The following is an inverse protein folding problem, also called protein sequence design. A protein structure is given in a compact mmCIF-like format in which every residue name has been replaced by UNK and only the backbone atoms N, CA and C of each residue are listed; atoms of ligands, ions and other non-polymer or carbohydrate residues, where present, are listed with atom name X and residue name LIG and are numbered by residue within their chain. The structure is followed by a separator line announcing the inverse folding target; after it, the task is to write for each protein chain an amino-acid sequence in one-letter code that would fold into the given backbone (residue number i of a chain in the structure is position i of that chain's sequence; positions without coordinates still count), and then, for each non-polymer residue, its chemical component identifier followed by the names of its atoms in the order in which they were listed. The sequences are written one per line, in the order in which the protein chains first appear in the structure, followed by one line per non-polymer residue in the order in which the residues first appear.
data_IF_054474026661
#
_entry.id   IF_054474026661
#
_cell.length_a   1.000
_cell.length_b   1.000
_cell.length_c   1.000
_cell.angle_alpha   90.00
_cell.angle_beta   90.00
_cell.angle_gamma   90.00
#
_symmetry.space_group_name_H-M   'P 1'
#
loop_
_entity.id
_entity.type
_entity.pdbx_description
1 polymer ?
#
# COMPACT_ATOMS: atom_id res chain seq x y z
N UNK A 1 -12.41 -7.78 18.08
CA UNK A 1 -13.40 -7.68 17.30
C UNK A 1 -13.21 -8.67 15.91
N UNK A 2 -14.20 -8.80 15.45
CA UNK A 2 -14.10 -9.60 14.58
C UNK A 2 -14.44 -8.51 13.33
N UNK A 3 -13.21 -8.50 12.29
CA UNK A 3 -13.08 -7.69 11.20
C UNK A 3 -14.13 -8.01 9.92
N UNK A 4 -14.93 -9.05 10.31
CA UNK A 4 -15.60 -9.98 8.81
C UNK A 4 -14.75 -10.28 7.95
N UNK A 5 -13.73 -10.69 7.91
CA UNK A 5 -12.55 -10.92 6.80
C UNK A 5 -11.95 -12.13 6.61
N UNK A 6 -12.61 -13.41 7.97
CA UNK A 6 -12.91 -14.64 7.00
C UNK A 6 -13.07 -14.97 5.76
N UNK A 7 -12.34 -15.78 5.48
CA UNK A 7 -12.59 -16.18 3.76
C UNK A 7 -12.60 -15.69 2.43
N UNK A 8 -12.58 -14.27 3.02
CA UNK A 8 -12.04 -12.78 2.37
C UNK A 8 -10.42 -13.23 1.79
N UNK A 9 -10.79 -12.72 0.32
CA UNK A 9 -9.92 -12.77 -0.65
C UNK A 9 -8.94 -11.24 -0.69
N UNK A 10 -7.79 -11.70 -0.65
CA UNK A 10 -6.75 -10.03 -0.88
C UNK A 10 -5.62 -10.08 -1.75
N UNK A 11 -5.37 -9.21 -2.21
CA UNK A 11 -4.49 -8.79 -3.03
C UNK A 11 -3.40 -8.02 -2.62
N UNK A 12 -2.17 -8.54 -2.03
CA UNK A 12 -1.25 -7.37 -1.50
C UNK A 12 0.12 -7.11 -2.34
N UNK A 13 0.21 -6.21 -3.21
CA UNK A 13 1.25 -5.82 -3.83
C UNK A 13 2.57 -5.32 -3.48
N UNK A 14 3.74 -5.98 -3.95
CA UNK A 14 5.08 -5.52 -3.37
C UNK A 14 5.33 -5.52 -1.65
N UNK A 15 4.64 -6.91 -1.45
CA UNK A 15 4.75 -7.33 -0.16
C UNK A 15 5.18 -8.84 0.37
N UNK A 16 6.51 -8.73 -0.03
CA UNK A 16 7.37 -9.46 0.35
C UNK A 16 8.40 -9.42 1.30
N UNK A 17 8.71 -8.02 1.60
CA UNK A 17 9.19 -7.19 3.05
C UNK A 17 8.37 -5.77 3.35
N UNK A 18 8.93 -5.52 4.23
CA UNK A 18 8.47 -4.35 4.96
C UNK A 18 6.45 -4.25 5.11
N UNK A 19 6.10 -2.61 4.87
CA UNK A 19 4.68 -2.17 4.75
C UNK A 19 3.58 -3.06 3.99
N UNK A 20 4.15 -3.41 2.82
CA UNK A 20 3.11 -4.48 2.07
C UNK A 20 3.25 -6.10 2.99
N UNK A 21 4.34 -6.44 3.70
CA UNK A 21 4.08 -7.40 4.48
C UNK A 21 3.62 -7.65 5.35
N UNK A 22 3.54 -6.62 6.39
CA UNK A 22 2.94 -6.16 7.42
C UNK A 22 1.17 -6.08 7.40
N UNK A 23 1.28 -5.54 6.10
CA UNK A 23 -0.47 -5.84 5.49
C UNK A 23 -0.92 -7.20 5.54
N UNK A 24 -0.17 -7.78 4.45
CA UNK A 24 -0.63 -8.85 4.41
C UNK A 24 -1.11 -9.95 5.64
N UNK A 25 0.46 -9.85 6.78
CA UNK A 25 0.24 -10.45 7.81
C UNK A 25 -1.12 -9.90 8.61
N UNK A 26 -1.42 -8.68 8.68
CA UNK A 26 -2.48 -8.39 10.00
C UNK A 26 -4.21 -8.84 8.90
N UNK A 27 -3.93 -8.73 7.64
CA UNK A 27 -4.92 -9.38 6.67
C UNK A 27 -5.58 -11.34 6.83
N UNK A 28 -3.82 -11.86 6.87
CA UNK A 28 -3.79 -13.61 7.27
C UNK A 28 -4.26 -13.76 8.67
N UNK A 29 -3.63 -12.91 9.57
CA UNK A 29 -4.10 -13.02 10.87
C UNK A 29 -5.99 -13.01 11.23
N UNK A 30 -6.22 -12.37 10.23
CA UNK A 30 -7.71 -11.98 10.47
C UNK A 30 -8.46 -12.95 9.52
N UNK A 31 -8.00 -14.09 9.12
CA UNK A 31 -8.36 -15.07 8.53
C UNK A 31 -8.31 -15.10 6.52
N UNK A 32 -8.44 -13.80 6.07
CA UNK A 32 -8.19 -13.74 5.02
C UNK A 32 -7.35 -15.02 4.40
N UNK A 33 -7.92 -15.04 2.81
CA UNK A 33 -6.77 -15.66 1.97
C UNK A 33 -5.60 -14.62 1.52
N UNK A 34 -4.88 -14.79 1.21
CA UNK A 34 -3.74 -13.48 0.96
C UNK A 34 -2.52 -13.74 -0.04
N UNK A 35 -2.74 -13.31 -1.43
CA UNK A 35 -2.27 -13.32 -2.83
C UNK A 35 -0.55 -11.94 -2.17
N UNK A 36 0.17 -12.36 -2.34
CA UNK A 36 1.46 -11.67 -2.11
C UNK A 36 2.49 -11.79 -3.13
N UNK A 37 2.82 -10.63 -3.75
CA UNK A 37 3.75 -10.79 -5.17
C UNK A 37 5.24 -9.72 -4.85
N UNK A 38 6.26 -9.70 -5.20
CA UNK A 38 7.50 -9.41 -5.72
C UNK A 38 8.40 -9.90 -6.42
N UNK A 39 9.25 -9.46 -7.25
CA UNK A 39 9.87 -9.59 -8.36
C UNK A 39 11.06 -10.81 -7.98
N UNK A 40 11.34 -11.19 -6.73
CA UNK A 40 12.36 -12.29 -6.50
C UNK A 40 11.59 -13.80 -5.94
N UNK A 41 11.60 -14.49 -6.75
CA UNK A 41 10.64 -16.00 -6.47
C UNK A 41 10.45 -16.40 -4.64
N UNK A 42 11.89 -16.87 -4.60
CA UNK A 42 12.52 -17.34 -3.54
C UNK A 42 12.61 -16.20 -1.98
N UNK A 43 12.71 -15.28 -2.15
CA UNK A 43 12.24 -14.24 -1.13
C UNK A 43 10.61 -13.76 -1.31
N UNK A 44 9.63 -14.04 -2.00
CA UNK A 44 8.18 -13.80 -2.23
C UNK A 44 7.71 -15.44 -1.09
N UNK A 45 8.38 -16.63 -1.62
CA UNK A 45 7.96 -18.03 -1.03
C UNK A 45 8.30 -17.67 0.38
N UNK A 46 9.46 -17.24 0.99
CA UNK A 46 10.01 -17.36 2.24
C UNK A 46 9.36 -16.15 3.05
N UNK A 47 8.58 -15.05 2.19
CA UNK A 47 7.44 -14.28 3.04
C UNK A 47 6.28 -15.00 3.06
N UNK A 48 5.65 -16.05 2.62
CA UNK A 48 4.64 -16.77 2.26
C UNK A 48 4.92 -17.57 3.36
N UNK A 49 5.89 -18.12 3.41
CA UNK A 49 6.14 -18.88 4.85
C UNK A 49 6.16 -18.56 5.93
N UNK A 50 6.27 -16.95 6.33
CA UNK A 50 6.21 -16.64 7.59
C UNK A 50 4.76 -15.90 7.63
N UNK A 51 4.07 -16.21 7.26
CA UNK A 51 2.22 -15.57 7.19
C UNK A 51 1.47 -16.87 7.20
N UNK A 52 0.70 -16.56 8.33
CA UNK A 52 -0.25 -17.21 8.70
C UNK A 52 -1.50 -17.82 7.91
N UNK A 53 -2.22 -18.40 7.65
CA UNK A 53 -3.06 -19.33 6.69
C UNK A 53 -2.57 -19.53 5.76
N UNK A 54 -3.68 -19.47 4.14
CA UNK A 54 -3.56 -19.46 2.94
C UNK A 54 -3.02 -18.61 2.19
N UNK A 55 -1.91 -18.81 2.23
CA UNK A 55 -1.12 -17.92 1.02
C UNK A 55 -0.07 -18.02 -0.06
N UNK A 56 -1.23 -16.84 -1.07
CA UNK A 56 -0.51 -17.51 -2.69
C UNK A 56 0.58 -16.48 -2.80
N UNK A 57 1.48 -17.24 -3.27
CA UNK A 57 2.97 -16.34 -3.69
C UNK A 57 3.24 -16.46 -5.06
N UNK A 58 3.07 -14.83 -5.50
CA UNK A 58 3.22 -14.71 -6.72
C UNK A 58 4.50 -13.71 -7.25
N UNK A 59 4.72 -14.20 -8.59
CA UNK A 59 5.96 -13.59 -8.74
C UNK A 59 5.67 -12.26 -9.97
N UNK A 60 5.50 -11.20 -9.62
CA UNK A 60 5.17 -9.57 -10.30
C UNK A 60 6.54 -8.49 -9.92
N UNK A 61 6.37 -8.16 -10.89
CA UNK A 61 6.81 -6.69 -11.22
C UNK A 61 5.85 -5.66 -11.69
N UNK A 62 5.35 -4.97 -10.47
CA UNK A 62 4.34 -3.80 -10.16
C UNK A 62 4.74 -2.57 -10.47
N UNK A 63 6.13 -2.45 -11.02
CA UNK A 63 6.61 -1.04 -11.79
C UNK A 63 6.85 -0.98 -13.36
N UNK A 64 5.47 -2.07 -13.67
CA UNK A 64 4.90 -2.27 -14.89
C UNK A 64 3.98 -2.20 -15.11
N UNK A 65 3.03 -1.42 -16.07
CA UNK A 65 1.75 -2.00 -16.72
C UNK A 65 1.15 -3.44 -16.20
N UNK A 66 1.99 -4.18 -17.24
CA UNK A 66 2.26 -5.69 -17.65
C UNK A 66 2.11 -6.37 -16.56
N UNK A 67 3.08 -6.05 -15.11
CA UNK A 67 3.11 -6.78 -13.82
C UNK A 67 2.01 -6.26 -13.35
N UNK A 68 1.79 -4.68 -13.01
CA UNK A 68 0.53 -4.38 -11.74
C UNK A 68 -0.84 -5.29 -12.33
N UNK A 69 -0.85 -4.99 -13.63
CA UNK A 69 -2.07 -6.29 -14.04
C UNK A 69 -2.13 -7.43 -14.03
N UNK A 70 -1.23 -8.24 -14.46
CA UNK A 70 -0.73 -9.35 -14.04
C UNK A 70 -0.84 -10.12 -12.57
N UNK A 71 -0.49 -9.03 -11.95
CA UNK A 71 -0.64 -9.40 -10.29
C UNK A 71 -1.89 -10.11 -9.87
N UNK A 72 -2.78 -9.25 -10.14
CA UNK A 72 -3.95 -8.75 -10.04
C UNK A 72 -4.74 -10.26 -10.42
N UNK A 73 -4.70 -10.48 -11.99
CA UNK A 73 -4.94 -11.33 -12.57
C UNK A 73 -4.64 -12.53 -12.08
N UNK A 74 -3.63 -13.39 -11.84
CA UNK A 74 -2.61 -14.03 -11.39
C UNK A 74 -3.57 -14.44 -9.55
N UNK A 75 -3.48 -13.04 -8.86
CA UNK A 75 -4.18 -13.39 -7.96
C UNK A 75 -5.78 -14.14 -8.37
N UNK A 76 -6.54 -13.28 -8.78
CA UNK A 76 -7.84 -13.92 -8.93
C UNK A 76 -7.88 -15.30 -9.36
N UNK A 77 -6.86 -15.76 -10.35
CA UNK A 77 -6.72 -16.63 -11.40
C UNK A 77 -6.75 -17.89 -9.88
N UNK A 78 -5.87 -17.48 -9.13
CA UNK A 78 -5.62 -18.09 -7.72
C UNK A 78 -6.41 -18.39 -6.68
N UNK A 79 -7.19 -17.71 -6.18
CA UNK A 79 -8.50 -17.62 -5.33
C UNK A 79 -9.76 -17.48 -6.14
N UNK A 80 -10.04 -17.31 -6.97
CA UNK A 80 -11.24 -17.24 -7.76
C UNK A 80 -11.91 -15.67 -7.90
N UNK A 81 -11.38 -14.59 -6.63
CA UNK A 81 -11.71 -13.42 -7.39
C UNK A 81 -10.82 -12.57 -6.12
N UNK A 82 -10.85 -11.07 -6.36
CA UNK A 82 -10.27 -10.67 -5.27
C UNK A 82 -11.24 -9.73 -4.58
N UNK A 83 -11.34 -9.63 -3.30
CA UNK A 83 -12.36 -8.97 -2.66
C UNK A 83 -11.60 -7.54 -1.97
N UNK A 84 -9.97 -7.42 -1.27
CA UNK A 84 -9.31 -6.65 -0.99
C UNK A 84 -7.95 -6.52 -1.51
N UNK A 85 -7.55 -5.04 -2.38
CA UNK A 85 -6.65 -4.81 -3.05
C UNK A 85 -6.08 -4.04 -1.87
N UNK A 86 -4.63 -4.17 -1.75
CA UNK A 86 -3.60 -3.43 -1.09
C UNK A 86 -2.68 -3.14 -2.04
N UNK A 87 -3.27 -1.65 -2.85
CA UNK A 87 -1.83 -1.13 -3.72
C UNK A 87 -0.64 -0.47 -2.72
N UNK A 88 0.57 -1.20 -3.43
CA UNK A 88 2.00 -0.63 -2.89
C UNK A 88 2.99 -1.31 -4.09
N UNK A 89 3.54 -0.18 -3.60
CA UNK A 89 5.17 -0.59 -4.51
C UNK A 89 6.68 0.22 -3.84
N UNK A 90 7.38 0.08 -4.48
CA UNK A 90 8.83 0.31 -3.53
C UNK A 90 9.05 1.77 -3.47
N UNK A 91 9.44 2.47 -3.21
CA UNK A 91 10.00 4.10 -3.25
C UNK A 91 10.89 4.38 -4.38
N UNK A 92 10.54 5.31 -5.21
CA UNK A 92 11.83 6.00 -5.98
C UNK A 92 13.26 6.05 -5.35
N UNK A 93 13.95 6.43 -6.11
CA UNK A 93 15.69 6.70 -5.20
C UNK A 93 15.10 8.46 -4.22
N UNK A 94 15.76 8.43 -3.48
CA UNK A 94 15.63 10.02 -3.33
C UNK A 94 16.93 11.04 -3.67
N UNK A 95 15.99 12.59 -4.17
CA UNK A 95 16.49 13.12 -4.96
C UNK A 95 15.89 14.73 -4.31
N UNK A 96 16.20 15.68 -4.89
CA UNK A 96 16.01 16.82 -5.11
C UNK A 96 15.52 17.58 -6.70
N UNK A 97 15.28 18.56 -7.10
CA UNK A 97 14.69 19.34 -7.81
C UNK A 97 16.38 19.48 -8.65
N UNK A 98 17.15 19.49 -8.43
CA UNK A 98 18.56 19.40 -8.88
C UNK A 98 19.41 18.44 -9.03
N UNK A 99 18.75 17.47 -8.24
CA UNK A 99 19.22 16.18 -8.47
C UNK A 99 18.61 14.87 -9.15
N UNK A 100 17.52 14.98 -9.63
CA UNK A 100 16.52 14.45 -10.58
C UNK A 100 16.57 14.63 -11.92
N UNK A 101 16.31 13.83 -12.76
CA UNK A 101 16.51 13.69 -14.02
C UNK A 101 14.75 13.61 -14.34
N UNK A 102 14.84 13.91 -15.87
CA UNK A 102 12.91 13.61 -15.90
C UNK A 102 13.12 12.14 -15.72
N UNK A 103 13.69 11.33 -16.15
CA UNK A 103 13.74 10.09 -16.53
C UNK A 103 13.19 9.52 -15.31
N UNK A 104 13.81 10.45 -13.97
CA UNK A 104 13.50 9.63 -12.50
C UNK A 104 11.99 10.02 -12.09
N UNK A 105 11.60 11.14 -12.82
CA UNK A 105 10.29 11.02 -12.21
C UNK A 105 8.97 10.66 -13.33
N UNK A 106 9.31 10.11 -14.61
CA UNK A 106 8.71 9.35 -15.10
C UNK A 106 8.62 8.07 -14.66
N UNK A 107 9.66 7.25 -14.04
CA UNK A 107 10.01 6.07 -13.38
C UNK A 107 9.04 6.11 -12.12
N UNK A 108 8.85 7.43 -11.05
CA UNK A 108 8.43 7.40 -9.34
C UNK A 108 7.01 7.06 -10.17
N UNK A 109 6.53 8.09 -11.30
CA UNK A 109 5.11 8.23 -11.92
C UNK A 109 4.58 6.99 -11.82
N UNK A 110 5.42 5.96 -13.26
CA UNK A 110 5.29 4.42 -13.29
C UNK A 110 4.92 3.82 -11.94
N UNK A 111 5.90 3.89 -11.00
CA UNK A 111 6.39 2.81 -9.97
C UNK A 111 4.84 3.04 -8.88
N UNK A 112 4.47 4.44 -8.80
CA UNK A 112 3.56 4.68 -7.66
C UNK A 112 2.57 5.39 -8.02
N UNK A 113 2.05 5.95 -9.10
CA UNK A 113 0.90 6.04 -9.75
C UNK A 113 0.21 5.17 -10.92
N UNK A 114 0.97 5.21 -11.77
CA UNK A 114 0.51 4.06 -13.11
C UNK A 114 0.22 2.76 -11.97
N UNK A 115 1.13 2.49 -11.43
CA UNK A 115 1.18 0.60 -10.94
C UNK A 115 0.00 0.68 -9.77
N UNK A 116 -0.71 1.84 -9.25
CA UNK A 116 -1.63 2.13 -8.64
C UNK A 116 -2.99 2.13 -9.51
N UNK A 117 -2.79 2.95 -10.64
CA UNK A 117 -4.15 3.09 -11.21
C UNK A 117 -4.27 1.33 -12.31
N UNK A 118 -3.70 0.39 -12.37
CA UNK A 118 -3.77 -0.47 -13.11
C UNK A 118 -4.18 -1.77 -12.45
N UNK A 119 -3.35 -1.50 -10.96
CA UNK A 119 -4.30 -2.53 -10.46
C UNK A 119 -5.91 -2.35 -9.80
N UNK A 120 -6.10 -0.86 -9.95
CA UNK A 120 -7.44 -0.45 -9.80
C UNK A 120 -8.38 -1.10 -10.72
N UNK A 121 -8.07 -0.59 -12.31
CA UNK A 121 -8.51 -0.95 -12.90
C UNK A 121 -8.99 -2.39 -13.34
N UNK A 122 -7.68 -2.98 -12.97
CA UNK A 122 -8.45 -4.71 -12.68
C UNK A 122 -8.84 -5.55 -11.97
N UNK A 123 -9.02 -4.94 -10.63
CA UNK A 123 -9.72 -5.35 -9.18
C UNK A 123 -10.99 -4.53 -9.54
N UNK A 124 -11.32 -3.56 -9.27
CA UNK A 124 -12.70 -2.52 -9.21
C UNK A 124 -13.82 -2.85 -9.85
N UNK A 125 -13.46 -3.03 -11.54
CA UNK A 125 -14.82 -3.56 -11.90
C UNK A 125 -15.26 -4.63 -11.51
N UNK A 126 -14.86 -5.72 -11.09
CA UNK A 126 -15.04 -7.11 -10.58
C UNK A 126 -15.75 -6.83 -9.20
N UNK A 127 -15.04 -5.98 -8.18
CA UNK A 127 -15.84 -5.55 -7.25
C UNK A 127 -16.75 -4.89 -6.73
N UNK A 128 -17.00 -4.12 -7.54
CA UNK A 128 -18.71 -3.35 -8.27
C UNK A 128 -19.66 -4.11 -8.63
N UNK A 129 -19.15 -5.43 -9.70
CA UNK A 129 -20.19 -6.31 -10.12
C UNK A 129 -20.91 -7.00 -8.97
N UNK A 130 -19.61 -7.40 -7.85
CA UNK A 130 -19.88 -7.70 -7.04
C UNK A 130 -21.12 -6.90 -5.21
N UNK A 131 -20.83 -5.99 -5.32
CA UNK A 131 -21.53 -5.19 -4.87
C UNK A 131 -20.44 -4.85 -3.49
N UNK A 132 -19.03 -5.40 -3.61
CA UNK A 132 -18.44 -5.41 -2.23
C UNK A 132 -16.96 -5.39 -2.75
N UNK A 133 -16.36 -4.35 -2.15
CA UNK A 133 -14.87 -4.54 -2.50
C UNK A 133 -13.81 -3.43 -1.54
N UNK A 134 -12.40 -3.73 -1.31
CA UNK A 134 -11.96 -2.76 -0.38
C UNK A 134 -10.50 -2.48 -1.01
N UNK A 135 -10.60 -1.17 -1.28
CA UNK A 135 -9.14 -0.79 -2.00
C UNK A 135 -8.30 0.25 -0.91
N UNK A 136 -7.50 -0.14 -0.33
CA UNK A 136 -5.85 0.54 0.68
C UNK A 136 -4.89 0.70 0.13
N UNK A 137 -4.90 1.77 -0.04
CA UNK A 137 -3.57 2.09 -1.39
C UNK A 137 -2.51 2.52 -0.41
N UNK A 138 -1.04 2.05 -0.03
CA UNK A 138 0.31 2.53 1.13
C UNK A 138 1.02 3.86 0.25
N UNK A 139 0.80 4.86 0.82
CA UNK A 139 0.84 5.82 -0.33
C UNK A 139 2.27 6.49 0.46
N UNK A 140 2.08 7.88 1.07
CA UNK A 140 3.41 8.23 2.03
C UNK A 140 2.78 9.75 2.67
N UNK A 141 3.15 9.75 3.90
CA UNK A 141 3.19 11.63 4.67
C UNK A 141 3.20 12.32 3.63
N UNK A 142 4.22 12.53 2.49
CA UNK A 142 4.76 13.40 1.90
C UNK A 142 4.00 13.79 0.84
N UNK A 143 2.72 12.99 0.75
CA UNK A 143 1.39 13.46 -0.36
C UNK A 143 1.04 15.05 0.80
N UNK A 144 0.53 14.83 1.94
CA UNK A 144 0.26 16.11 2.66
C UNK A 144 1.66 17.14 2.92
N UNK A 145 2.72 16.71 3.41
CA UNK A 145 3.74 16.86 3.78
C UNK A 145 4.94 16.96 3.12
N UNK A 146 5.09 17.82 1.62
CA UNK A 146 6.24 17.31 1.00
C UNK A 146 7.81 16.90 1.80
N UNK A 147 8.17 15.79 1.32
CA UNK A 147 9.64 15.39 2.10
C UNK A 147 11.03 16.18 1.36
N UNK A 148 11.49 16.87 1.27
CA UNK A 148 12.89 17.85 0.07
C UNK A 148 13.36 16.93 -0.08
N UNK A 149 13.99 15.41 0.08
CA UNK A 149 15.03 14.59 -0.36
C UNK A 149 14.31 13.40 -1.66
N UNK A 150 12.37 14.08 -1.05
CA UNK A 150 12.13 12.67 -1.97
C UNK A 150 11.35 13.42 -3.24
N UNK A 151 11.45 14.69 -3.97
CA UNK A 151 10.69 15.47 -5.03
C UNK A 151 9.54 14.32 -5.98
N UNK A 152 10.48 13.69 -6.69
CA UNK A 152 9.88 12.44 -7.44
C UNK A 152 8.85 11.60 -6.72
N UNK A 153 8.68 11.20 -5.51
CA UNK A 153 7.65 10.25 -4.70
C UNK A 153 6.46 11.55 -4.35
N UNK A 154 6.66 12.34 -4.02
CA UNK A 154 5.79 13.56 -3.52
C UNK A 154 4.97 13.35 -4.52
N UNK A 155 5.42 14.14 -6.18
CA UNK A 155 4.90 13.95 -6.99
C UNK A 155 3.77 12.98 -7.47
N UNK A 156 4.73 11.75 -7.57
CA UNK A 156 3.75 10.92 -8.14
C UNK A 156 3.04 10.41 -7.04
N UNK A 157 3.26 9.96 -5.39
CA UNK A 157 1.66 9.45 -4.89
C UNK A 157 0.64 10.99 -4.82
N UNK A 158 0.99 12.46 -4.89
CA UNK A 158 0.28 13.08 -4.94
C UNK A 158 -0.84 12.96 -5.72
N UNK A 159 -0.31 12.53 -6.92
CA UNK A 159 -1.10 12.21 -8.06
C UNK A 159 -1.77 10.78 -8.32
N UNK A 160 -1.67 9.72 -7.16
CA UNK A 160 -2.00 8.78 -6.98
C UNK A 160 -3.15 8.83 -5.97
N UNK A 161 -2.80 9.63 -4.97
CA UNK A 161 -3.95 10.04 -4.20
C UNK A 161 -5.43 10.84 -4.52
N UNK A 162 -5.38 12.10 -5.22
CA UNK A 162 -6.11 12.71 -6.10
C UNK A 162 -7.21 11.30 -6.97
N UNK A 163 -6.24 10.48 -8.04
CA UNK A 163 -6.97 9.71 -8.47
C UNK A 163 -7.62 8.57 -7.34
N UNK A 164 -7.16 8.45 -6.53
CA UNK A 164 -7.56 7.70 -5.40
C UNK A 164 -9.40 8.02 -4.82
N UNK A 165 -9.39 9.40 -4.71
CA UNK A 165 -10.37 10.10 -3.86
C UNK A 165 -11.13 10.24 -5.25
N UNK A 166 -10.66 10.39 -6.79
CA UNK A 166 -12.22 10.48 -7.50
C UNK A 166 -12.90 8.85 -7.09
N UNK A 167 -11.83 7.60 -7.18
CA UNK A 167 -12.43 6.43 -7.85
C UNK A 167 -12.84 6.51 -6.53
N UNK A 168 -12.97 6.64 -5.49
CA UNK A 168 -13.73 6.75 -4.06
C UNK A 168 -15.23 6.87 -4.13
N UNK A 169 -15.14 8.31 -5.03
CA UNK A 169 -16.50 8.63 -5.22
C UNK A 169 -17.47 7.72 -6.39
N UNK A 170 -16.72 7.47 -7.33
CA UNK A 170 -17.50 6.44 -8.28
C UNK A 170 -17.57 5.01 -7.92
N UNK A 171 -17.35 4.62 -7.42
CA UNK A 171 -16.95 3.23 -6.74
C UNK A 171 -17.73 2.92 -5.22
N UNK A 172 -18.54 4.06 -4.67
CA UNK A 172 -18.98 3.75 -3.12
C UNK A 172 -20.80 3.75 -3.55
N UNK A 173 -21.24 4.15 -4.64
CA UNK A 173 -22.66 3.74 -4.98
C UNK A 173 -22.52 2.10 -4.80
N UNK A 174 -21.61 1.33 -5.63
CA UNK A 174 -21.31 -0.23 -6.04
C UNK A 174 -20.84 -0.80 -4.63
N UNK A 175 -20.99 -0.38 -3.56
CA UNK A 175 -20.33 -0.79 -2.18
C UNK A 175 -18.56 -1.02 -1.91
N UNK A 176 -18.35 -0.40 -3.03
CA UNK A 176 -16.51 -0.57 -2.86
C UNK A 176 -16.12 0.92 -2.11
N UNK A 177 -14.97 0.66 -1.36
CA UNK A 177 -14.49 1.45 -0.54
C UNK A 177 -13.27 1.75 -0.86
N UNK A 178 -12.74 2.84 -1.07
CA UNK A 178 -11.41 3.53 -1.79
C UNK A 178 -10.76 4.45 -0.71
N UNK A 179 -9.51 4.33 -0.04
CA UNK A 179 -9.02 4.84 0.96
C UNK A 179 -7.41 4.39 0.87
N UNK A 180 -6.29 4.87 1.33
CA UNK A 180 -4.92 5.24 1.31
C UNK A 180 -4.54 5.53 3.03
N UNK A 181 -3.81 5.29 3.04
CA UNK A 181 -2.62 5.40 4.48
C UNK A 181 -1.88 5.46 4.06
N UNK A 182 -1.15 6.75 4.61
CA UNK A 182 0.41 7.96 4.61
C UNK A 182 0.79 6.92 5.68
N UNK A 183 2.16 6.25 5.49
CA UNK A 183 3.39 6.12 6.58
C UNK A 183 3.88 7.13 6.93
N UNK A 184 4.34 7.17 7.76
CA UNK A 184 5.35 8.24 8.34
C UNK A 184 7.06 6.79 8.47
N UNK A 185 7.66 7.55 9.25
CA UNK A 185 8.64 6.59 9.36
C UNK A 185 8.39 5.40 9.93
N UNK A 186 8.25 3.86 9.48
CA UNK A 186 8.15 2.63 10.24
C UNK A 186 9.48 1.87 10.17
N UNK A 187 9.75 0.99 11.40
CA UNK A 187 10.95 0.17 11.24
C UNK A 187 11.10 -0.99 9.89
N UNK A 188 11.57 -0.30 8.89
CA UNK A 188 11.78 -1.47 8.05
C UNK A 188 12.91 -0.93 7.36
N UNK A 189 13.57 -2.08 6.89
CA UNK A 189 15.22 -2.34 5.68
C UNK A 189 15.21 -1.33 5.05
N UNK A 190 14.16 -0.33 3.99
CA UNK A 190 14.30 0.91 3.73
C UNK A 190 14.78 1.99 4.75
N UNK A 191 14.16 2.22 5.56
CA UNK A 191 14.26 3.25 6.79
C UNK A 191 15.77 3.35 7.48
N UNK A 192 16.36 1.73 7.99
CA UNK A 192 17.67 1.76 8.13
C UNK A 192 18.74 1.44 6.91
N UNK A 193 18.34 1.03 5.76
CA UNK A 193 18.76 1.65 4.51
C UNK A 193 19.24 3.20 4.12
N UNK A 194 18.22 4.14 4.27
CA UNK A 194 17.89 5.62 4.35
C UNK A 194 18.89 6.64 5.15
N UNK A 195 18.59 6.58 6.82
CA UNK A 195 18.90 6.71 8.01
C UNK A 195 20.34 6.19 8.43
N UNK A 196 20.47 5.30 8.31
CA UNK A 196 21.61 4.42 9.48
C UNK A 196 21.54 5.31 10.62
N UNK A 197 22.82 6.11 10.84
CA UNK A 197 23.27 6.76 12.08
C UNK A 197 22.67 7.98 12.27
N UNK A 198 21.82 8.41 11.39
CA UNK A 198 20.91 9.43 11.82
C UNK A 198 19.58 9.09 12.11
N UNK A 199 18.99 7.52 12.47
CA UNK A 199 17.62 7.74 12.54
C UNK A 199 17.52 8.14 13.83
N UNK A 200 18.37 8.55 15.50
CA UNK A 200 18.37 9.28 16.45
C UNK A 200 17.35 10.55 16.29
N UNK A 201 18.13 11.31 15.35
CA UNK A 201 17.44 12.58 14.66
C UNK A 201 16.03 12.81 14.08
N UNK A 202 15.83 11.57 13.40
CA UNK A 202 14.63 11.47 13.03
C UNK A 202 13.76 10.98 13.61
N UNK A 203 13.67 10.24 15.01
CA UNK A 203 12.91 9.62 16.16
C UNK A 203 13.04 11.12 16.58
N UNK A 204 13.36 12.27 17.31
CA UNK A 204 13.28 13.61 17.87
C UNK A 204 12.33 14.41 16.85
N UNK A 205 11.95 14.02 15.98
CA UNK A 205 11.22 14.62 15.15
C UNK A 205 9.91 14.53 14.90
N UNK A 206 9.76 12.85 15.71
CA UNK A 206 8.47 12.36 15.59
C UNK A 206 7.83 12.63 16.73
N UNK A 207 6.79 13.01 16.91
CA UNK A 207 5.77 14.06 18.22
C UNK A 207 6.01 12.59 19.33
N UNK A 208 5.78 11.40 18.62
CA UNK A 208 5.34 9.99 19.69
C UNK A 208 6.72 9.68 19.95
N UNK A 209 7.85 10.39 19.33
CA UNK A 209 9.27 10.34 19.83
C UNK A 209 9.83 8.08 19.84
N UNK A 210 9.15 8.04 18.70
CA UNK A 210 9.26 6.63 18.47
C UNK A 210 9.35 6.51 17.22
N UNK A 211 10.02 5.51 16.16
CA UNK A 211 10.00 4.63 14.80
C UNK A 211 8.41 4.52 15.10
N UNK A 212 7.31 3.85 13.78
CA UNK A 212 6.28 3.13 13.61
C UNK A 212 6.54 1.73 14.04
N UNK A 213 5.86 1.04 14.38
CA UNK A 213 6.03 -0.35 14.09
C UNK A 213 5.28 -1.28 13.08
N UNK A 214 5.38 -1.84 11.97
CA UNK A 214 4.95 -2.29 11.08
C UNK A 214 3.83 -3.11 10.88
N UNK A 215 3.84 -3.88 12.45
CA UNK A 215 2.48 -4.57 12.86
C UNK A 215 1.45 -3.44 12.72
N UNK A 216 1.46 -2.37 13.91
CA UNK A 216 0.52 -1.43 13.83
C UNK A 216 0.07 -0.72 12.68
N UNK A 217 0.76 -0.94 11.57
CA UNK A 217 0.63 -0.01 10.53
C UNK A 217 -0.36 -1.11 9.65
N UNK A 218 0.19 -2.37 9.50
CA UNK A 218 -0.69 -3.46 8.88
C UNK A 218 -1.86 -3.31 9.63
N UNK A 219 -2.62 -3.55 11.33
CA UNK A 219 -3.93 -3.62 11.63
C UNK A 219 -4.53 -2.55 11.22
N UNK A 220 -3.78 -0.97 10.73
CA UNK A 220 -4.94 -0.14 10.74
C UNK A 220 -5.52 -0.23 9.03
N UNK A 221 -3.98 -1.08 8.06
CA UNK A 221 -4.68 -1.83 6.70
C UNK A 221 -5.91 -2.61 6.53
N UNK A 222 -5.61 -3.41 7.82
CA UNK A 222 -7.08 -4.63 8.14
C UNK A 222 -8.21 -3.90 8.61
N UNK A 223 -7.69 -2.96 9.24
CA UNK A 223 -9.27 -2.26 9.52
C UNK A 223 -9.66 -1.57 8.79
N UNK A 224 -9.17 -1.00 7.74
CA UNK A 224 -9.76 -0.35 6.66
C UNK A 224 -10.22 -1.03 5.49
N UNK A 225 -9.94 -2.54 5.61
CA UNK A 225 -10.61 -3.66 4.74
C UNK A 225 -11.57 -4.00 5.33
N UNK A 226 -11.66 -4.05 6.31
CA UNK A 226 -13.16 -4.55 7.34
C UNK A 226 -14.44 -4.39 7.01
N UNK A 227 -15.23 -5.21 7.28
CA UNK A 227 -16.50 -4.56 7.32
C UNK A 227 -17.19 -3.16 8.14
N UNK A 228 -16.70 -3.21 9.53
CA UNK A 228 -16.76 -2.11 9.89
C UNK A 228 -16.16 -0.56 9.23
N UNK A 229 -15.52 -0.59 8.57
CA UNK A 229 -15.20 0.79 7.86
C UNK A 229 -15.48 0.52 6.42
N UNK A 230 -16.55 -0.09 6.29
CA UNK A 230 -17.44 0.20 4.73
C UNK A 230 -18.66 1.86 5.36
N UNK A 231 -18.42 2.67 5.88
CA UNK A 231 -18.33 3.81 5.69
C UNK A 231 -17.52 4.89 5.50
N UNK A 232 -16.20 4.25 5.81
CA UNK A 232 -15.33 5.15 5.26
C UNK A 232 -14.46 4.84 3.94
N UNK A 233 -14.49 5.78 3.25
CA UNK A 233 -14.20 5.87 1.80
C UNK A 233 -13.72 7.60 1.04
N UNK A 234 -12.82 7.39 0.35
CA UNK A 234 -12.18 8.73 0.00
C UNK A 234 -11.07 9.36 0.96
N UNK A 235 -10.74 9.01 1.94
CA UNK A 235 -9.76 9.15 3.09
C UNK A 235 -8.50 8.72 2.60
N UNK A 236 -7.78 9.57 3.23
CA UNK A 236 -6.15 9.41 3.01
C UNK A 236 -5.66 9.80 4.99
N UNK A 237 -5.13 8.60 5.33
CA UNK A 237 -5.35 8.43 6.70
C UNK A 237 -3.78 8.74 7.27
N UNK A 238 -2.97 9.30 7.86
CA UNK A 238 -2.08 9.61 8.42
C UNK A 238 -1.54 8.73 9.06
N UNK A 239 -0.51 7.82 9.43
CA UNK A 239 -0.29 6.60 10.33
C UNK A 239 1.21 7.04 10.59
N UNK A 240 1.58 8.25 11.01
CA UNK A 240 2.90 8.84 11.23
C UNK A 240 3.44 9.33 12.69
N UNK A 241 3.22 9.19 13.77
CA UNK A 241 3.37 9.47 15.13
C UNK A 241 3.32 10.92 15.39
N UNK A 242 2.54 11.61 14.42
CA UNK A 242 2.19 12.91 14.61
C UNK A 242 3.44 13.55 13.77
N UNK A 243 3.86 13.02 13.22
CA UNK A 243 4.79 13.67 12.30
C UNK A 243 4.30 15.23 11.34
N UNK A 244 3.29 14.61 10.59
CA UNK A 244 2.67 15.64 9.49
C UNK A 244 2.21 16.82 10.55
N UNK A 245 2.90 17.85 10.25
CA UNK A 245 2.26 19.52 11.53
C UNK A 245 1.02 19.76 10.57
N UNK A 246 1.02 20.00 9.34
CA UNK A 246 -0.48 20.36 8.84
C UNK A 246 -1.76 20.01 9.77
N UNK A 247 -2.61 20.62 9.66
CA UNK A 247 -3.98 20.52 10.23
C UNK A 247 -4.78 19.74 8.86
N UNK A 248 -4.20 19.73 7.66
CA UNK A 248 -5.50 19.30 6.17
C UNK A 248 -4.47 18.68 5.31
#
# INVERSE_FOLDING_TARGET
MDFGLNGRKAAVAASSNGLGFAAAAALAAEGAQVAICGRDAARVRRAADRLAGDVVPLVADVATTAGAVGFVTAATEAMGQVDILVTNAGGPPPGTFATTPMEGYADAVWLNLFSVVAMCMAAVPEMRSRGWGRVVAITSMGVRQPIPSLIASNTARAGATAFLKTLAGESAPDGVTVNSVQPGTHATDRITTMFGDNLTDVVRAIPVARIGDPADFGSVVAFLASQQAGYITGSAIPVDGGACLGLL
#
